data_IF_180108767044
#
_entry.id   IF_180108767044
#
_cell.length_a   1.000
_cell.length_b   1.000
_cell.length_c   1.000
_cell.angle_alpha   90.00
_cell.angle_beta   90.00
_cell.angle_gamma   90.00
#
_symmetry.space_group_name_H-M   'P 1'
#
loop_
_entity.id
_entity.type
_entity.pdbx_description
1 polymer ?
#
# COMPACT_ATOMS: atom_id res chain seq x y z
N UNK A 1 -35.43 -22.47 -19.49
CA UNK A 1 -34.74 -21.87 -20.33
C UNK A 1 -34.44 -20.70 -20.29
N UNK A 2 -35.24 -19.15 -19.90
CA UNK A 2 -35.37 -17.88 -19.61
C UNK A 2 -34.55 -17.63 -17.98
N UNK A 3 -35.29 -18.16 -17.24
CA UNK A 3 -34.52 -18.09 -15.96
C UNK A 3 -33.21 -18.45 -16.22
N UNK A 4 -32.73 -19.54 -16.53
CA UNK A 4 -30.95 -19.60 -16.86
C UNK A 4 -30.26 -18.86 -17.55
N UNK A 5 -30.73 -18.38 -18.66
CA UNK A 5 -30.59 -17.18 -19.27
C UNK A 5 -30.04 -15.61 -18.56
N UNK A 6 -31.19 -15.62 -17.39
CA UNK A 6 -31.04 -14.11 -16.55
C UNK A 6 -30.30 -14.45 -15.79
N UNK A 7 -29.63 -15.61 -15.41
CA UNK A 7 -28.39 -15.85 -14.38
C UNK A 7 -27.32 -15.81 -15.09
N UNK A 8 -26.86 -16.25 -16.06
CA UNK A 8 -25.59 -15.78 -16.78
C UNK A 8 -25.84 -14.13 -17.05
N UNK A 9 -26.61 -13.81 -17.45
CA UNK A 9 -26.67 -12.08 -17.46
C UNK A 9 -26.13 -11.51 -16.24
N UNK A 10 -26.61 -12.05 -15.08
CA UNK A 10 -26.09 -11.09 -13.93
C UNK A 10 -24.55 -11.67 -13.68
N UNK A 11 -24.33 -12.75 -13.36
CA UNK A 11 -22.84 -13.02 -13.38
C UNK A 11 -21.60 -12.09 -14.28
N UNK A 12 -22.10 -11.69 -15.36
CA UNK A 12 -20.92 -11.46 -16.41
C UNK A 12 -20.97 -9.39 -15.73
N UNK A 13 -21.81 -9.20 -14.97
CA UNK A 13 -21.59 -7.73 -14.69
C UNK A 13 -20.95 -7.70 -13.45
N UNK A 14 -20.50 -9.09 -12.88
CA UNK A 14 -19.48 -8.89 -11.67
C UNK A 14 -18.23 -8.82 -12.04
N UNK A 15 -17.41 -8.73 -13.29
CA UNK A 15 -16.24 -8.63 -13.98
C UNK A 15 -15.79 -7.48 -14.65
N UNK A 16 -16.79 -5.98 -13.89
CA UNK A 16 -16.45 -5.00 -14.90
C UNK A 16 -15.76 -3.82 -13.40
N UNK A 17 -15.62 -4.47 -12.45
CA UNK A 17 -14.55 -3.86 -11.34
C UNK A 17 -12.92 -3.97 -11.56
N UNK A 18 -12.35 -4.63 -12.57
CA UNK A 18 -10.91 -4.49 -12.40
C UNK A 18 -10.51 -3.15 -12.94
N UNK A 19 -10.25 -2.41 -12.31
CA UNK A 19 -9.86 -0.79 -12.22
C UNK A 19 -8.30 -0.94 -13.01
N UNK A 20 -8.38 -0.34 -14.18
CA UNK A 20 -7.04 -0.12 -15.52
C UNK A 20 -6.12 0.80 -14.75
N UNK A 21 -5.52 0.91 -14.02
CA UNK A 21 -4.28 1.98 -13.46
C UNK A 21 -3.34 1.55 -14.94
N UNK A 22 -3.27 2.50 -15.67
CA UNK A 22 -2.65 3.08 -16.66
C UNK A 22 -1.43 3.51 -16.80
N UNK A 23 -0.05 3.34 -16.33
CA UNK A 23 1.02 4.02 -16.76
C UNK A 23 2.22 3.10 -17.62
N UNK A 24 2.55 3.47 -18.63
CA UNK A 24 3.64 3.02 -19.00
C UNK A 24 4.82 1.96 -19.22
N UNK A 25 4.54 0.85 -20.38
CA UNK A 25 5.43 0.55 -20.96
C UNK A 25 6.76 0.45 -20.82
N UNK A 26 7.83 -0.58 -20.22
CA UNK A 26 9.01 -0.79 -20.26
C UNK A 26 9.17 -2.14 -19.69
N UNK A 27 9.27 -3.34 -20.65
CA UNK A 27 9.69 -4.97 -20.54
C UNK A 27 11.50 -4.72 -20.55
N UNK A 28 11.75 -5.32 -19.66
CA UNK A 28 13.20 -6.29 -19.76
C UNK A 28 13.08 -7.49 -19.18
N UNK A 29 13.18 -8.45 -20.30
CA UNK A 29 13.62 -9.65 -20.25
C UNK A 29 14.42 -10.03 -19.41
N UNK A 30 14.63 -10.90 -18.14
CA UNK A 30 15.81 -11.76 -17.66
C UNK A 30 15.60 -11.59 -16.51
N UNK A 31 15.95 -13.45 -16.17
CA UNK A 31 15.10 -13.94 -14.74
C UNK A 31 16.05 -13.86 -13.82
N UNK A 32 15.65 -14.26 -12.22
CA UNK A 32 16.06 -15.40 -11.43
C UNK A 32 14.88 -15.69 -10.29
N UNK A 33 14.86 -17.23 -10.22
CA UNK A 33 13.96 -17.07 -9.07
C UNK A 33 14.48 -17.15 -7.57
N UNK A 34 14.72 -16.22 -7.39
CA UNK A 34 15.00 -16.30 -6.06
C UNK A 34 15.15 -14.56 -5.09
N UNK A 35 14.34 -14.35 -4.00
CA UNK A 35 13.89 -12.93 -3.24
C UNK A 35 12.83 -11.71 -3.73
N UNK A 36 11.90 -12.74 -3.90
CA UNK A 36 10.77 -11.58 -3.92
C UNK A 36 10.73 -10.85 -2.23
N UNK A 37 11.83 -9.77 -2.01
CA UNK A 37 11.82 -8.39 -1.51
C UNK A 37 11.00 -7.78 -1.23
N UNK A 38 9.47 -7.87 -0.94
CA UNK A 38 8.81 -6.67 -0.50
C UNK A 38 9.16 -5.63 -0.66
N UNK A 39 8.79 -4.82 -2.11
CA UNK A 39 9.20 -3.71 -2.23
C UNK A 39 8.38 -2.23 -1.23
N UNK A 40 9.20 -2.06 0.10
CA UNK A 40 8.82 -1.57 0.82
C UNK A 40 8.41 0.33 0.33
N UNK A 41 7.25 0.83 0.93
CA UNK A 41 7.60 2.43 0.26
C UNK A 41 8.23 3.68 1.43
N UNK A 42 9.02 3.91 1.02
CA UNK A 42 9.74 4.38 2.17
C UNK A 42 9.52 5.51 2.26
N UNK A 43 9.28 6.15 3.41
CA UNK A 43 8.25 7.44 4.39
C UNK A 43 9.20 8.02 5.24
N UNK A 44 10.04 9.31 5.36
CA UNK A 44 10.07 9.97 6.16
C UNK A 44 9.17 11.52 6.89
N UNK A 45 9.02 10.93 8.14
CA UNK A 45 8.33 11.90 8.67
C UNK A 45 8.88 12.94 9.97
N UNK A 46 8.75 13.84 9.50
CA UNK A 46 9.45 14.98 10.87
C UNK A 46 8.66 14.96 11.91
N UNK A 47 8.91 15.46 13.24
CA UNK A 47 8.75 15.20 14.56
C UNK A 47 9.18 16.57 14.86
N UNK A 48 8.01 17.91 14.76
CA UNK A 48 8.42 19.11 15.12
C UNK A 48 7.74 19.34 16.53
N UNK A 49 6.94 17.84 16.99
CA UNK A 49 6.51 18.60 18.44
C UNK A 49 6.64 17.09 19.17
N UNK A 50 7.21 16.98 20.33
CA UNK A 50 6.71 15.42 21.09
C UNK A 50 5.68 15.76 22.10
N UNK A 51 4.60 15.27 22.07
CA UNK A 51 3.39 15.33 22.66
C UNK A 51 2.82 13.78 22.66
N UNK A 52 2.13 13.65 24.19
CA UNK A 52 1.68 12.37 24.04
C UNK A 52 0.03 11.87 23.02
N UNK A 53 -0.08 13.08 22.74
CA UNK A 53 -1.25 13.17 21.51
C UNK A 53 -0.55 12.15 20.19
N UNK A 54 0.75 12.02 20.25
CA UNK A 54 1.12 10.80 19.46
C UNK A 54 1.49 9.53 19.81
N UNK A 55 0.96 9.30 20.98
CA UNK A 55 2.11 8.22 21.63
C UNK A 55 0.59 7.11 20.83
N UNK A 56 -0.29 6.98 20.27
CA UNK A 56 -0.68 6.48 19.20
C UNK A 56 0.20 5.21 17.60
N UNK A 57 0.93 6.68 17.38
CA UNK A 57 1.47 6.75 16.09
C UNK A 57 3.10 5.98 16.57
N UNK A 58 4.07 6.78 17.66
CA UNK A 58 4.74 5.59 18.21
C UNK A 58 4.68 4.03 18.99
N UNK A 59 3.21 3.70 19.41
CA UNK A 59 2.91 2.73 19.62
C UNK A 59 3.01 1.77 18.17
N UNK A 60 2.72 2.25 17.15
CA UNK A 60 2.31 1.33 15.87
C UNK A 60 3.91 0.96 15.43
N UNK A 61 4.44 2.32 15.48
CA UNK A 61 6.24 1.88 15.10
C UNK A 61 6.34 1.17 15.56
N UNK A 62 6.52 0.75 17.15
CA UNK A 62 7.03 -0.34 17.92
C UNK A 62 6.50 -1.53 17.75
N UNK A 63 5.18 -1.47 16.88
CA UNK A 63 4.24 -2.89 16.78
C UNK A 63 4.56 -3.26 15.20
N UNK A 64 5.72 -2.58 14.54
CA UNK A 64 5.87 -3.10 13.26
C UNK A 64 4.39 -2.26 12.23
N UNK A 65 3.31 -1.91 12.75
CA UNK A 65 2.23 -1.72 11.89
C UNK A 65 2.66 -1.22 10.08
N UNK A 66 3.38 -0.23 10.67
CA UNK A 66 4.13 0.36 9.32
C UNK A 66 4.39 -0.45 7.88
N UNK A 67 5.29 -1.68 8.73
CA UNK A 67 6.20 -2.36 7.76
C UNK A 67 4.75 -3.64 6.95
N UNK A 68 4.14 -3.76 8.37
CA UNK A 68 2.87 -4.69 7.96
C UNK A 68 2.25 -4.50 6.44
N UNK A 69 2.18 -3.05 6.73
CA UNK A 69 1.34 -2.46 5.38
C UNK A 69 2.03 -1.97 4.06
N UNK A 70 3.32 -2.83 4.41
CA UNK A 70 3.98 -2.08 3.05
C UNK A 70 5.01 -1.16 3.11
N UNK A 71 5.31 -0.45 4.63
CA UNK A 71 6.08 1.11 4.67
C UNK A 71 7.33 0.85 5.24
N UNK A 72 7.95 1.30 4.75
CA UNK A 72 9.12 1.57 5.95
C UNK A 72 8.96 3.18 6.37
N UNK A 73 8.65 3.07 7.51
CA UNK A 73 8.35 4.57 7.87
C UNK A 73 10.19 5.14 8.84
N UNK A 74 10.62 5.99 8.77
CA UNK A 74 11.84 6.72 9.23
C UNK A 74 10.88 8.07 9.98
N UNK A 75 10.95 8.08 11.46
CA UNK A 75 11.14 9.16 11.90
C UNK A 75 12.06 9.79 12.45
N UNK A 76 12.08 11.81 11.90
CA UNK A 76 13.40 12.13 12.62
C UNK A 76 12.48 13.50 13.44
N UNK A 77 13.52 14.12 14.19
CA UNK A 77 13.39 14.77 15.24
C UNK A 77 13.47 16.45 13.73
N UNK A 78 12.56 17.11 13.87
CA UNK A 78 12.42 18.14 12.77
C UNK A 78 12.77 19.60 14.04
N UNK A 79 13.17 20.38 13.78
CA UNK A 79 13.52 21.70 14.10
C UNK A 79 12.59 22.23 13.46
N UNK A 80 11.10 22.51 14.30
CA UNK A 80 10.49 23.63 14.12
C UNK A 80 10.66 25.32 13.92
N UNK A 81 10.33 25.93 13.10
CA UNK A 81 10.67 27.25 12.96
C UNK A 81 10.81 27.97 14.30
N UNK A 82 11.15 28.85 14.83
CA UNK A 82 10.43 29.60 16.02
C UNK A 82 10.29 30.97 15.48
#
# INVERSE_FOLDING_TARGET
MKKRILTFLLAASMILLTGCHSSNNSTPTGGNPDSSKEELTKLTLNEVAHSIFYAPMYVAIEKDYFRQEGIELELVTGFGTV
#
